data_IF_746168664097
#
_entry.id   IF_746168664097
#
_cell.length_a   1.000
_cell.length_b   1.000
_cell.length_c   1.000
_cell.angle_alpha   90.00
_cell.angle_beta   90.00
_cell.angle_gamma   90.00
#
_symmetry.space_group_name_H-M   'P 1'
#
loop_
_entity.id
_entity.type
_entity.pdbx_description
1 polymer ?
#
# COMPACT_ATOMS: atom_id res chain seq x y z
N UNK A 1 38.33 19.11 -31.71
CA UNK A 1 37.60 18.97 -31.47
C UNK A 1 36.38 17.09 -31.63
N UNK A 2 36.17 17.51 -32.83
CA UNK A 2 35.44 16.12 -33.91
C UNK A 2 35.58 14.51 -33.20
N UNK A 3 37.01 14.34 -32.61
CA UNK A 3 37.78 13.10 -32.40
C UNK A 3 37.57 13.08 -30.61
N UNK A 4 37.37 13.90 -30.07
CA UNK A 4 36.92 14.13 -28.31
C UNK A 4 35.66 13.78 -28.08
N UNK A 5 34.39 13.94 -29.23
CA UNK A 5 32.94 13.47 -29.44
C UNK A 5 33.28 11.96 -29.71
N UNK A 6 33.54 11.84 -30.33
CA UNK A 6 33.65 10.32 -30.76
C UNK A 6 33.91 9.15 -29.69
N UNK A 7 35.51 9.92 -29.03
CA UNK A 7 35.54 8.61 -27.89
C UNK A 7 34.93 9.18 -26.92
N UNK A 8 33.88 10.35 -26.55
CA UNK A 8 33.02 10.22 -25.07
C UNK A 8 31.82 8.98 -25.97
N UNK A 9 31.17 9.30 -26.81
CA UNK A 9 29.96 8.75 -27.13
C UNK A 9 30.09 7.01 -27.07
N UNK A 10 31.75 6.82 -27.63
CA UNK A 10 32.03 5.12 -27.46
C UNK A 10 32.46 4.66 -26.18
N UNK A 11 32.83 5.11 -25.15
CA UNK A 11 32.86 5.27 -23.88
C UNK A 11 31.76 4.67 -23.02
N UNK A 12 30.61 5.79 -23.40
CA UNK A 12 29.26 5.67 -22.47
C UNK A 12 28.98 4.51 -23.36
N UNK A 13 29.06 4.20 -24.76
CA UNK A 13 28.02 3.07 -25.30
C UNK A 13 28.74 1.87 -24.57
N UNK A 14 30.16 1.66 -24.30
CA UNK A 14 30.90 0.73 -23.99
C UNK A 14 30.66 0.42 -22.53
N UNK A 15 30.50 1.13 -21.95
CA UNK A 15 29.85 1.27 -20.06
C UNK A 15 28.81 1.05 -20.36
N UNK A 16 27.67 1.21 -20.86
CA UNK A 16 26.31 0.69 -21.36
C UNK A 16 26.44 -0.43 -21.22
N UNK A 17 26.98 -0.85 -21.99
CA UNK A 17 27.14 -2.27 -22.01
C UNK A 17 27.60 -3.37 -21.21
N UNK A 18 28.69 -2.83 -20.59
CA UNK A 18 29.88 -3.12 -19.59
C UNK A 18 28.78 -3.30 -18.53
N UNK A 19 28.04 -2.04 -18.04
CA UNK A 19 26.85 -2.24 -16.93
C UNK A 19 26.05 -3.00 -16.98
N UNK A 20 25.44 -3.28 -18.03
CA UNK A 20 24.05 -4.79 -18.75
C UNK A 20 24.62 -5.63 -18.52
N UNK A 21 25.91 -6.06 -18.82
CA UNK A 21 26.72 -6.83 -18.66
C UNK A 21 27.15 -7.59 -16.80
N UNK A 22 27.46 -6.74 -16.03
CA UNK A 22 28.07 -6.63 -14.83
C UNK A 22 26.61 -6.64 -14.19
N UNK A 23 25.84 -6.03 -14.52
CA UNK A 23 24.07 -6.15 -13.58
C UNK A 23 23.44 -7.34 -13.62
N UNK A 24 23.94 -8.25 -15.21
CA UNK A 24 23.22 -9.60 -15.81
C UNK A 24 23.87 -10.32 -15.12
N UNK A 25 25.33 -10.20 -15.07
CA UNK A 25 26.00 -11.38 -13.89
C UNK A 25 26.53 -11.84 -13.23
N UNK A 26 26.19 -10.80 -12.06
CA UNK A 26 26.13 -10.70 -10.62
C UNK A 26 25.08 -11.69 -10.17
N UNK A 27 25.04 -13.37 -10.78
CA UNK A 27 24.28 -13.77 -10.35
C UNK A 27 24.70 -14.70 -8.96
N UNK A 28 24.11 -13.96 -7.57
CA UNK A 28 23.71 -13.82 -6.60
C UNK A 28 23.70 -15.56 -6.27
N UNK A 29 24.96 -16.02 -5.71
CA UNK A 29 25.50 -17.58 -5.11
C UNK A 29 24.31 -17.30 -3.67
N UNK A 30 23.72 -18.03 -3.97
CA UNK A 30 22.16 -18.28 -3.04
C UNK A 30 22.69 -19.19 -2.27
N UNK A 31 23.04 -19.23 -0.79
CA UNK A 31 23.22 -20.15 -0.28
C UNK A 31 21.87 -21.55 0.08
N UNK A 32 21.24 -22.16 -1.09
CA UNK A 32 20.15 -22.43 -1.68
C UNK A 32 20.00 -22.96 -3.23
N UNK A 33 20.86 -23.58 -3.50
CA UNK A 33 21.33 -24.09 -4.87
C UNK A 33 20.63 -25.60 -4.42
N UNK A 34 18.93 -25.67 -4.77
CA UNK A 34 18.39 -26.85 -5.22
C UNK A 34 19.08 -27.42 -6.40
N UNK A 35 19.56 -28.16 -6.62
CA UNK A 35 20.18 -28.69 -7.86
C UNK A 35 18.91 -29.11 -9.10
N UNK A 36 18.99 -28.46 -10.34
CA UNK A 36 18.31 -28.28 -11.00
C UNK A 36 17.37 -27.23 -11.54
N UNK A 37 17.49 -25.88 -10.39
CA UNK A 37 17.19 -24.61 -10.81
C UNK A 37 17.73 -23.74 -11.14
N UNK A 38 17.47 -23.23 -12.20
CA UNK A 38 18.20 -22.34 -12.92
C UNK A 38 18.13 -21.09 -12.36
N UNK A 39 19.55 -20.49 -11.82
CA UNK A 39 19.38 -19.19 -11.29
C UNK A 39 18.93 -18.05 -12.13
N UNK A 40 17.81 -17.28 -11.59
CA UNK A 40 17.27 -16.48 -12.17
C UNK A 40 18.31 -14.88 -11.86
N UNK A 41 18.79 -14.35 -12.88
CA UNK A 41 19.60 -12.42 -12.90
C UNK A 41 18.77 -11.52 -12.09
N UNK A 42 19.21 -10.57 -11.47
CA UNK A 42 18.10 -9.69 -10.98
C UNK A 42 17.30 -9.17 -11.92
N UNK A 43 17.27 -8.79 -12.95
CA UNK A 43 17.00 -8.15 -14.03
C UNK A 43 15.42 -9.20 -14.24
N UNK A 44 16.04 -10.04 -13.97
CA UNK A 44 14.70 -11.34 -14.94
C UNK A 44 13.84 -11.41 -13.68
N UNK A 45 13.89 -10.94 -12.23
CA UNK A 45 13.30 -11.54 -11.13
C UNK A 45 12.71 -10.07 -11.04
N UNK A 46 13.20 -8.94 -11.38
CA UNK A 46 12.14 -7.16 -11.46
C UNK A 46 11.68 -7.06 -12.74
N UNK A 47 11.80 -8.10 -13.74
CA UNK A 47 10.67 -8.57 -14.82
C UNK A 47 10.00 -9.06 -14.56
N UNK A 48 10.03 -10.04 -13.50
CA UNK A 48 8.72 -11.10 -12.77
C UNK A 48 8.15 -10.06 -12.09
N UNK A 49 8.58 -9.70 -11.13
CA UNK A 49 8.18 -8.39 -10.21
C UNK A 49 7.29 -7.84 -10.81
N UNK A 50 7.57 -6.91 -11.80
CA UNK A 50 6.82 -6.01 -12.60
C UNK A 50 5.27 -7.14 -13.33
N UNK A 51 5.46 -8.03 -14.01
CA UNK A 51 4.56 -9.17 -14.43
C UNK A 51 3.44 -9.20 -13.07
N UNK A 52 3.93 -9.73 -12.47
CA UNK A 52 3.25 -9.66 -11.08
C UNK A 52 2.82 -8.66 -10.60
N UNK A 53 2.91 -7.74 -10.59
CA UNK A 53 2.25 -6.47 -10.35
C UNK A 53 1.19 -5.91 -11.46
N UNK A 54 1.22 -6.14 -12.43
CA UNK A 54 0.38 -5.99 -13.71
C UNK A 54 -0.78 -6.63 -13.41
N UNK A 55 -0.43 -8.12 -13.10
CA UNK A 55 -1.48 -8.98 -13.00
C UNK A 55 -2.37 -8.53 -11.92
N UNK A 56 -1.78 -8.83 -10.69
CA UNK A 56 -2.54 -8.30 -10.04
C UNK A 56 -3.77 -6.99 -10.23
N UNK A 57 -2.85 -5.81 -10.75
CA UNK A 57 -3.84 -4.32 -11.11
C UNK A 57 -5.13 -4.79 -11.80
N UNK A 58 -4.62 -5.89 -13.43
CA UNK A 58 -5.10 -6.56 -13.91
C UNK A 58 -6.60 -7.15 -12.98
N UNK A 59 -6.29 -8.21 -12.67
CA UNK A 59 -7.55 -8.88 -11.53
C UNK A 59 -7.95 -7.87 -10.91
N UNK A 60 -7.65 -7.07 -10.46
CA UNK A 60 -8.19 -5.96 -9.51
C UNK A 60 -9.43 -4.99 -10.41
N UNK A 61 -9.05 -4.65 -11.54
CA UNK A 61 -9.59 -3.92 -12.43
C UNK A 61 -10.49 -5.03 -13.04
N UNK A 62 -10.55 -6.52 -13.25
CA UNK A 62 -11.49 -7.36 -14.34
C UNK A 62 -12.43 -8.07 -13.41
N UNK A 63 -11.88 -8.58 -12.57
CA UNK A 63 -12.58 -9.72 -11.21
C UNK A 63 -13.78 -8.74 -10.58
N UNK A 64 -14.65 -9.55 -9.71
CA UNK A 64 -15.39 -8.88 -9.17
C UNK A 64 -16.68 -8.75 -9.74
N UNK A 65 -17.51 -7.88 -8.92
CA UNK A 65 -18.91 -7.76 -9.19
C UNK A 65 -19.19 -6.01 -8.72
N UNK A 66 -19.75 -5.72 -9.64
CA UNK A 66 -20.25 -4.30 -8.83
C UNK A 66 -21.60 -4.13 -8.58
N UNK A 67 -21.74 -3.64 -7.47
CA UNK A 67 -23.26 -3.35 -6.73
C UNK A 67 -23.72 -2.02 -7.45
N UNK A 68 -24.96 -2.18 -6.40
CA UNK A 68 -25.52 -0.69 -6.66
C UNK A 68 -24.20 0.58 -6.40
N UNK A 69 -24.65 1.94 -6.67
CA UNK A 69 -23.52 3.20 -6.36
C UNK A 69 -22.00 2.67 -6.63
N UNK A 70 -21.84 1.85 -7.52
CA UNK A 70 -20.35 1.93 -7.96
C UNK A 70 -19.35 0.95 -7.00
N UNK A 71 -19.63 0.60 -5.75
CA UNK A 71 -18.59 -0.46 -5.34
C UNK A 71 -18.62 -0.97 -5.83
N UNK A 72 -17.52 -2.37 -5.55
CA UNK A 72 -17.00 -3.61 -6.29
C UNK A 72 -16.80 -4.71 -5.18
N UNK A 73 -17.43 -5.87 -5.06
CA UNK A 73 -17.53 -7.00 -4.28
C UNK A 73 -16.40 -8.09 -4.94
N UNK A 74 -15.89 -8.79 -4.15
CA UNK A 74 -14.61 -9.77 -4.89
C UNK A 74 -15.13 -11.26 -4.40
N UNK A 75 -15.41 -12.40 -5.07
CA UNK A 75 -15.22 -13.40 -4.02
C UNK A 75 -14.30 -14.40 -3.23
N UNK A 76 -14.17 -15.14 -2.72
CA UNK A 76 -12.95 -15.91 -2.28
C UNK A 76 -13.01 -16.66 -2.97
N UNK A 77 -12.97 -17.23 -4.47
CA UNK A 77 -11.86 -17.35 -5.17
C UNK A 77 -11.49 -16.50 -5.88
N UNK A 78 -12.20 -15.33 -6.18
CA UNK A 78 -11.34 -13.88 -7.09
C UNK A 78 -10.40 -13.33 -5.97
N UNK A 79 -10.73 -13.23 -4.64
CA UNK A 79 -9.99 -12.66 -3.42
C UNK A 79 -8.50 -13.39 -3.34
N UNK A 80 -8.68 -14.89 -3.80
CA UNK A 80 -7.74 -16.04 -3.46
C UNK A 80 -6.91 -15.82 -4.70
N UNK A 81 -7.06 -15.00 -5.76
CA UNK A 81 -6.39 -15.26 -6.95
C UNK A 81 -5.03 -14.00 -6.74
N UNK A 82 -5.69 -12.66 -6.06
CA UNK A 82 -5.09 -11.44 -5.65
C UNK A 82 -3.85 -11.99 -4.37
N UNK A 83 -4.49 -12.57 -3.46
CA UNK A 83 -3.60 -13.48 -2.51
C UNK A 83 -2.64 -14.29 -2.99
N UNK A 84 -2.89 -15.09 -3.90
CA UNK A 84 -1.72 -16.16 -4.70
C UNK A 84 -0.38 -14.40 -4.82
N UNK A 85 -0.62 -13.97 -5.96
CA UNK A 85 -0.65 -12.42 -6.74
C UNK A 85 0.26 -11.83 -5.52
N UNK A 86 -0.51 -11.50 -4.37
CA UNK A 86 0.45 -10.87 -3.15
C UNK A 86 1.70 -11.65 -2.69
N UNK A 87 1.01 -12.82 -2.25
CA UNK A 87 1.97 -14.12 -1.88
C UNK A 87 3.38 -13.75 -2.57
N UNK A 88 3.08 -14.40 -3.83
CA UNK A 88 4.49 -14.15 -5.12
C UNK A 88 5.25 -12.89 -5.18
N UNK A 89 4.39 -12.15 -5.46
CA UNK A 89 4.99 -10.47 -4.97
C UNK A 89 6.26 -10.64 -3.93
N UNK A 90 5.54 -10.60 -2.95
CA UNK A 90 6.62 -10.29 -1.68
C UNK A 90 7.56 -11.50 -1.38
N UNK A 91 7.45 -12.45 -2.12
CA UNK A 91 8.47 -13.63 -2.24
C UNK A 91 9.66 -12.91 -2.95
N UNK A 92 9.10 -12.66 -4.48
CA UNK A 92 9.66 -11.48 -4.77
C UNK A 92 10.40 -10.36 -4.66
N UNK A 93 9.67 -9.51 -3.85
CA UNK A 93 10.42 -8.29 -2.52
C UNK A 93 11.52 -9.03 -2.25
N UNK A 94 10.92 -9.79 -1.32
CA UNK A 94 11.95 -10.19 0.27
C UNK A 94 12.96 -10.84 -0.91
N UNK A 95 13.02 -11.56 -1.76
CA UNK A 95 14.26 -12.26 -2.67
C UNK A 95 15.44 -11.08 -3.17
N UNK A 96 14.73 -9.92 -3.87
CA UNK A 96 15.55 -9.14 -3.89
C UNK A 96 16.13 -8.20 -2.90
N UNK A 97 15.24 -7.77 -1.72
CA UNK A 97 16.04 -7.23 -1.08
C UNK A 97 17.05 -8.07 -0.12
N UNK A 98 17.17 -9.52 0.04
CA UNK A 98 17.86 -10.26 0.98
C UNK A 98 18.82 -11.09 0.59
N UNK A 99 18.58 -11.45 -0.52
CA UNK A 99 19.29 -12.80 -1.66
C UNK A 99 18.71 -13.94 -1.07
N UNK A 100 17.25 -14.47 -0.35
CA UNK A 100 16.94 -15.53 0.55
C UNK A 100 15.79 -15.53 0.06
N UNK A 101 15.15 -16.72 -0.54
CA UNK A 101 13.85 -16.93 -0.30
C UNK A 101 13.32 -17.76 1.19
N UNK A 102 12.30 -16.50 1.48
CA UNK A 102 11.44 -17.22 2.90
C UNK A 102 9.92 -17.76 2.70
N UNK A 103 9.93 -19.03 2.42
CA UNK A 103 8.45 -19.14 2.25
C UNK A 103 7.84 -19.69 3.51
N UNK A 104 8.41 -19.83 4.13
CA UNK A 104 7.50 -19.63 5.42
C UNK A 104 6.60 -18.56 5.82
N UNK A 105 6.66 -17.87 5.32
CA UNK A 105 6.20 -16.59 5.51
C UNK A 105 4.78 -16.72 4.33
N UNK A 106 4.68 -17.27 3.55
CA UNK A 106 3.19 -17.52 2.82
C UNK A 106 2.31 -18.10 3.06
N UNK A 107 1.74 -18.52 4.16
CA UNK A 107 1.04 -18.66 5.12
C UNK A 107 0.45 -17.90 5.76
N UNK A 108 0.71 -16.24 5.24
CA UNK A 108 0.41 -14.73 6.56
C UNK A 108 -0.10 -13.50 5.17
N UNK A 109 -0.76 -12.74 5.67
CA UNK A 109 -1.04 -11.75 4.55
C UNK A 109 -0.97 -10.80 5.73
N UNK A 110 0.17 -9.66 5.24
CA UNK A 110 0.95 -8.53 6.22
C UNK A 110 1.06 -9.00 7.62
N UNK A 111 1.67 -10.02 7.91
CA UNK A 111 1.85 -10.56 9.38
C UNK A 111 0.48 -11.44 9.58
N UNK A 112 -0.28 -11.23 9.48
CA UNK A 112 -1.70 -12.17 10.08
C UNK A 112 -1.43 -13.40 9.40
N UNK A 113 -1.45 -14.70 10.32
CA UNK A 113 -1.41 -15.60 9.86
C UNK A 113 -3.08 -16.24 9.19
N UNK A 114 -2.96 -16.64 7.84
CA UNK A 114 -3.84 -17.12 7.17
C UNK A 114 -4.46 -18.68 7.71
N UNK A 115 -5.31 -19.31 8.09
CA UNK A 115 -5.92 -20.56 8.15
C UNK A 115 -6.68 -20.57 7.38
N UNK A 116 -6.53 -22.09 6.62
CA UNK A 116 -7.42 -22.51 5.61
C UNK A 116 -7.82 -23.52 5.75
N UNK A 117 -9.36 -24.20 5.63
CA UNK A 117 -9.72 -25.59 6.31
C UNK A 117 -11.10 -24.93 6.19
N UNK A 118 -11.74 -25.47 7.54
CA UNK A 118 -12.94 -26.17 7.83
C UNK A 118 -13.97 -24.37 7.89
N UNK A 119 -14.18 -23.22 6.83
CA UNK A 119 -14.25 -22.12 6.63
C UNK A 119 -15.04 -22.05 6.24
N UNK A 120 -15.82 -20.82 6.91
CA UNK A 120 -17.70 -20.51 5.95
C UNK A 120 -17.17 -18.89 4.91
N UNK A 121 -16.49 -19.19 4.31
CA UNK A 121 -16.58 -18.14 3.54
C UNK A 121 -17.51 -16.91 3.20
N UNK A 122 -17.79 -15.49 2.95
CA UNK A 122 -19.00 -15.13 2.89
C UNK A 122 -19.52 -15.02 1.22
N UNK A 123 -20.61 -15.08 0.85
CA UNK A 123 -20.74 -14.97 -0.65
C UNK A 123 -21.54 -13.62 -0.59
N UNK A 124 -21.40 -12.75 -1.98
CA UNK A 124 -21.71 -11.78 -2.44
C UNK A 124 -22.90 -11.52 -2.47
N UNK A 125 -23.83 -12.35 -2.56
CA UNK A 125 -25.21 -12.23 -2.12
C UNK A 125 -25.44 -11.85 -0.77
N UNK A 126 -24.87 -12.27 0.30
CA UNK A 126 -25.30 -11.48 1.76
C UNK A 126 -24.61 -10.21 1.73
N UNK A 127 -23.19 -9.93 0.98
CA UNK A 127 -22.62 -8.34 1.34
C UNK A 127 -23.63 -7.66 0.31
N UNK A 128 -23.69 -8.10 -0.45
CA UNK A 128 -25.25 -7.25 -2.06
C UNK A 128 -26.05 -6.84 -0.96
N UNK A 129 -26.57 -7.88 -0.07
CA UNK A 129 -27.70 -7.38 0.94
C UNK A 129 -27.38 -6.59 2.15
N UNK A 130 -26.67 -6.29 3.16
CA UNK A 130 -25.76 -6.01 3.97
C UNK A 130 -25.73 -4.28 2.89
N UNK A 131 -25.25 -3.97 1.86
CA UNK A 131 -24.90 -2.91 1.34
C UNK A 131 -26.59 -2.00 1.16
N UNK A 132 -27.42 -2.95 0.30
CA UNK A 132 -28.23 -2.57 -0.23
C UNK A 132 -29.19 -2.08 1.06
N UNK A 133 -29.09 -2.77 2.38
CA UNK A 133 -29.76 -2.43 3.78
C UNK A 133 -29.00 -0.88 4.12
N UNK A 134 -27.73 -1.08 4.54
CA UNK A 134 -26.75 0.21 4.60
C UNK A 134 -27.24 1.12 3.62
N UNK A 135 -27.57 0.99 2.29
CA UNK A 135 -28.33 2.28 1.03
C UNK A 135 -29.48 2.89 1.64
N UNK A 136 -30.18 2.11 2.02
CA UNK A 136 -31.79 2.32 2.54
C UNK A 136 -31.50 3.28 3.37
N UNK A 137 -30.63 3.30 4.44
CA UNK A 137 -30.59 4.43 5.81
C UNK A 137 -29.66 5.58 5.04
N UNK A 138 -29.51 5.89 3.65
CA UNK A 138 -29.31 7.04 3.27
C UNK A 138 -27.81 7.21 3.71
N UNK A 139 -26.87 6.76 3.64
CA UNK A 139 -25.19 6.79 3.72
C UNK A 139 -25.13 7.52 2.17
N UNK A 140 -24.09 8.56 2.65
CA UNK A 140 -23.64 9.08 0.95
C UNK A 140 -23.15 8.44 0.44
N UNK A 141 -23.59 8.72 -0.44
CA UNK A 141 -22.88 7.84 -2.14
C UNK A 141 -21.26 7.92 -2.28
N UNK A 142 -20.81 9.26 -1.79
CA UNK A 142 -19.57 9.22 -1.67
C UNK A 142 -18.62 8.33 -0.83
N UNK A 143 -18.86 7.68 0.46
CA UNK A 143 -18.13 6.54 1.13
C UNK A 143 -18.35 5.23 0.42
N UNK A 144 -19.17 5.13 -0.60
CA UNK A 144 -19.19 3.86 -0.74
C UNK A 144 -19.22 3.24 -2.29
N UNK A 145 -18.72 4.79 -3.23
CA UNK A 145 -18.61 4.76 -4.43
C UNK A 145 -16.88 4.28 -4.57
N UNK A 146 -16.68 3.25 -5.64
CA UNK A 146 -15.51 2.65 -5.84
C UNK A 146 -15.00 1.79 -4.56
N UNK A 147 -15.19 1.68 -3.79
CA UNK A 147 -15.01 0.74 -2.38
C UNK A 147 -14.81 -0.51 -2.87
N UNK A 148 -13.76 -0.92 -2.73
CA UNK A 148 -13.57 -2.58 -3.21
C UNK A 148 -13.50 -3.47 -1.61
N UNK A 149 -14.60 -4.18 -1.90
CA UNK A 149 -14.77 -5.34 -0.98
C UNK A 149 -14.23 -6.89 -0.90
N UNK A 150 -13.12 -7.37 -0.42
CA UNK A 150 -12.51 -8.27 -0.68
C UNK A 150 -13.00 -9.36 0.06
N UNK A 151 -13.68 -10.62 -0.45
CA UNK A 151 -13.88 -11.86 0.46
C UNK A 151 -12.78 -12.95 0.47
N UNK A 152 -12.35 -12.70 1.54
CA UNK A 152 -11.04 -13.81 2.09
C UNK A 152 -11.33 -15.48 1.66
N UNK A 153 -10.81 -16.06 1.35
CA UNK A 153 -11.51 -17.81 1.16
C UNK A 153 -10.87 -18.09 2.50
N UNK A 154 -10.27 -17.85 3.25
CA UNK A 154 -9.26 -17.87 4.53
C UNK A 154 -9.49 -16.80 5.58
N UNK A 155 -9.85 -18.16 7.12
CA UNK A 155 -9.91 -17.53 8.37
C UNK A 155 -8.17 -16.52 8.78
N UNK A 156 -8.62 -15.22 9.25
CA UNK A 156 -7.88 -15.00 9.99
C UNK A 156 -7.87 -14.42 11.32
N UNK A 157 -7.30 -15.47 12.17
CA UNK A 157 -8.09 -15.38 13.88
C UNK A 157 -7.43 -13.91 14.74
N UNK A 158 -8.54 -14.01 15.22
CA UNK A 158 -8.81 -12.94 15.82
C UNK A 158 -9.64 -11.63 15.49
N UNK A 159 -9.27 -11.47 13.60
CA UNK A 159 -9.71 -10.24 12.73
C UNK A 159 -10.99 -10.96 12.29
N UNK A 160 -11.91 -9.89 12.06
CA UNK A 160 -12.92 -10.63 11.12
C UNK A 160 -13.41 -9.58 9.94
N UNK A 161 -12.74 -8.45 9.88
CA UNK A 161 -12.53 -7.50 8.89
C UNK A 161 -11.46 -6.73 9.11
N UNK A 162 -10.93 -5.71 8.34
CA UNK A 162 -9.77 -4.92 8.08
C UNK A 162 -10.30 -4.10 6.82
N UNK A 163 -10.46 -2.72 7.10
CA UNK A 163 -11.00 -1.20 6.34
C UNK A 163 -9.62 -0.44 6.41
N UNK A 164 -9.60 0.09 4.79
CA UNK A 164 -8.84 0.77 4.06
C UNK A 164 -9.16 1.81 3.30
N UNK A 165 -8.36 2.44 3.02
CA UNK A 165 -8.50 3.85 2.07
C UNK A 165 -9.26 2.96 0.45
N UNK A 166 -10.69 2.78 0.35
CA UNK A 166 -11.22 2.43 -1.13
C UNK A 166 -11.61 1.23 -0.45
N UNK A 167 -10.67 0.17 0.22
CA UNK A 167 -11.11 -1.30 0.53
C UNK A 167 -11.82 -1.45 1.74
N UNK A 168 -12.22 -2.92 1.97
CA UNK A 168 -12.37 -3.64 3.18
C UNK A 168 -12.00 -4.81 2.12
N UNK A 169 -11.09 -5.74 3.54
CA UNK A 169 -10.99 -7.59 3.57
C UNK A 169 -11.93 -7.73 4.24
N UNK A 170 -12.80 -8.68 4.17
CA UNK A 170 -13.56 -9.51 5.01
C UNK A 170 -13.07 -10.70 5.26
N UNK A 171 -12.17 -11.61 6.41
CA UNK A 171 -11.94 -12.50 6.63
C UNK A 171 -13.03 -13.55 6.62
N UNK A 172 -12.69 -14.85 5.99
CA UNK A 172 -13.48 -15.82 6.38
C UNK A 172 -14.39 -16.40 7.81
N UNK A 173 -15.49 -16.48 8.07
CA UNK A 173 -15.64 -16.93 9.35
C UNK A 173 -15.27 -18.71 9.59
N UNK A 174 -14.51 -18.78 11.06
CA UNK A 174 -14.12 -19.98 11.66
C UNK A 174 -15.84 -20.68 12.47
N UNK A 175 -15.78 -22.10 11.69
CA UNK A 175 -17.28 -22.68 11.80
C UNK A 175 -17.15 -23.39 13.13
N UNK A 176 -15.59 -23.09 13.61
CA UNK A 176 -16.70 -23.20 15.52
C UNK A 176 -16.66 -22.20 16.29
N UNK A 177 -16.71 -21.06 16.14
CA UNK A 177 -16.87 -19.42 16.69
C UNK A 177 -17.92 -19.52 15.80
N UNK A 178 -19.31 -19.81 16.14
CA UNK A 178 -20.60 -19.45 16.03
C UNK A 178 -20.85 -18.03 16.80
N UNK A 179 -20.55 -16.59 16.54
CA UNK A 179 -19.93 -15.59 17.37
C UNK A 179 -21.24 -14.81 17.54
N UNK A 180 -21.60 -14.60 16.12
CA UNK A 180 -23.29 -13.39 16.08
C UNK A 180 -23.79 -13.83 14.98
N UNK A 181 -25.29 -13.87 14.99
CA UNK A 181 -26.08 -14.31 13.87
C UNK A 181 -25.90 -13.02 12.52
N UNK A 182 -25.68 -11.75 13.17
CA UNK A 182 -25.74 -10.96 12.54
C UNK A 182 -24.09 -10.05 12.09
N UNK A 183 -23.42 -10.86 12.07
CA UNK A 183 -21.62 -11.10 11.94
C UNK A 183 -21.48 -10.10 10.62
N UNK A 184 -21.70 -10.42 9.52
CA UNK A 184 -21.46 -9.96 8.46
C UNK A 184 -21.98 -8.16 8.80
N UNK A 185 -22.99 -7.85 8.52
CA UNK A 185 -23.49 -6.52 8.86
C UNK A 185 -22.40 -5.75 9.72
N UNK A 186 -22.16 -6.95 10.89
CA UNK A 186 -21.60 -5.66 11.98
C UNK A 186 -20.66 -5.29 11.53
N UNK A 187 -19.60 -6.57 11.14
CA UNK A 187 -18.31 -6.45 10.86
C UNK A 187 -18.18 -5.13 9.37
N UNK A 188 -19.00 -5.33 8.27
CA UNK A 188 -19.21 -4.65 7.50
C UNK A 188 -19.33 -3.13 7.53
N UNK A 189 -20.15 -3.03 8.21
CA UNK A 189 -20.07 -1.37 8.56
C UNK A 189 -19.37 -0.81 9.59
N UNK A 190 -18.60 -1.65 10.03
CA UNK A 190 -17.57 -0.93 11.23
C UNK A 190 -16.65 -0.74 10.25
N UNK A 191 -16.30 -1.94 9.06
CA UNK A 191 -15.33 -1.61 8.18
C UNK A 191 -15.11 -0.27 7.25
N UNK A 192 -16.44 -0.01 6.77
CA UNK A 192 -17.06 1.10 6.18
C UNK A 192 -16.94 1.98 7.10
N UNK A 193 -16.58 2.45 8.66
CA UNK A 193 -16.35 3.55 9.17
C UNK A 193 -15.00 3.50 9.06
N UNK A 194 -14.15 2.63 8.84
CA UNK A 194 -12.73 2.84 8.98
C UNK A 194 -12.20 3.05 7.86
N UNK A 195 -12.88 2.68 6.34
CA UNK A 195 -12.48 3.10 4.89
C UNK A 195 -13.12 5.40 5.20
N UNK A 196 -13.92 5.03 5.39
CA UNK A 196 -14.64 6.50 6.05
C UNK A 196 -13.70 7.47 6.80
N UNK A 197 -12.77 6.94 7.51
CA UNK A 197 -12.19 8.00 8.59
C UNK A 197 -10.37 7.80 8.02
N UNK A 198 -10.31 6.83 7.15
CA UNK A 198 -8.73 6.82 6.25
C UNK A 198 -9.05 7.62 4.93
N UNK A 199 -10.12 7.14 4.47
CA UNK A 199 -10.58 8.57 3.08
C UNK A 199 -10.36 9.84 3.10
N UNK A 200 -11.66 10.48 4.06
CA UNK A 200 -11.72 11.54 4.92
C UNK A 200 -11.31 12.46 5.78
N UNK A 201 -10.82 11.46 6.57
CA UNK A 201 -10.37 12.22 7.46
C UNK A 201 -8.36 11.58 8.28
N UNK A 202 -7.65 11.69 6.82
CA UNK A 202 -6.37 10.80 7.32
C UNK A 202 -5.68 12.01 8.09
N UNK A 203 -4.99 11.59 9.49
CA UNK A 203 -4.15 12.09 10.21
C UNK A 203 -3.26 12.57 10.60
N UNK A 204 -2.27 12.08 9.82
CA UNK A 204 -1.12 12.47 9.12
C UNK A 204 -1.16 14.20 8.50
N UNK A 205 -2.19 14.43 8.04
CA UNK A 205 -2.36 15.77 7.29
C UNK A 205 -3.08 16.61 8.28
N UNK A 206 -2.54 18.42 8.10
CA UNK A 206 -3.28 19.39 8.45
C UNK A 206 -4.67 19.40 8.87
N UNK A 207 -5.56 18.80 7.92
CA UNK A 207 -7.06 18.75 7.21
C UNK A 207 -7.79 17.64 8.37
N UNK A 208 -7.53 16.18 7.87
CA UNK A 208 -7.47 14.84 8.85
C UNK A 208 -7.63 15.99 10.29
N UNK A 209 -6.37 16.10 10.76
CA UNK A 209 -6.49 16.65 12.40
C UNK A 209 -7.37 17.76 12.60
N UNK A 210 -7.92 18.71 12.05
CA UNK A 210 -9.05 19.37 12.73
C UNK A 210 -10.87 18.45 12.51
N UNK A 211 -10.88 17.74 11.26
CA UNK A 211 -11.71 16.89 11.41
C UNK A 211 -12.12 15.75 12.81
N UNK A 212 -10.92 15.07 12.53
CA UNK A 212 -10.82 14.57 14.71
C UNK A 212 -10.88 15.17 15.54
N UNK A 213 -10.37 16.29 15.39
CA UNK A 213 -10.87 17.62 16.73
C UNK A 213 -12.27 17.46 16.95
N UNK A 214 -12.85 18.16 15.54
CA UNK A 214 -14.21 18.15 15.61
C UNK A 214 -14.93 17.03 16.14
N UNK A 215 -14.73 16.14 15.63
CA UNK A 215 -15.35 14.30 16.05
C UNK A 215 -15.48 14.36 17.33
N UNK A 216 -13.92 14.33 18.14
CA UNK A 216 -13.77 14.34 18.94
C UNK A 216 -14.52 14.92 20.51
N UNK A 217 -14.83 16.70 19.82
CA UNK A 217 -15.58 17.58 20.30
C UNK A 217 -17.13 17.16 20.78
N UNK A 218 -17.14 16.67 19.44
CA UNK A 218 -19.21 16.36 19.47
C UNK A 218 -18.29 14.75 20.37
N UNK A 219 -18.24 13.89 20.55
CA UNK A 219 -17.86 13.05 21.11
C UNK A 219 -17.50 12.96 23.05
N UNK A 220 -17.33 14.09 23.09
CA UNK A 220 -16.00 14.68 24.39
C UNK A 220 -15.33 13.63 24.79
N UNK A 221 -14.43 13.45 24.11
CA UNK A 221 -13.18 12.32 24.01
C UNK A 221 -11.97 13.39 23.74
N UNK A 222 -10.53 12.53 23.71
CA UNK A 222 -9.41 13.03 23.21
C UNK A 222 -8.58 11.98 22.17
N UNK A 223 -7.71 12.63 21.32
CA UNK A 223 -7.17 11.65 20.91
C UNK A 223 -6.47 10.50 21.22
N UNK A 224 -6.93 9.26 20.84
CA UNK A 224 -6.13 7.97 21.13
C UNK A 224 -5.66 7.12 20.16
N UNK A 225 -4.46 7.13 20.17
CA UNK A 225 -3.91 6.37 18.38
C UNK A 225 -4.90 5.49 18.21
N UNK A 226 -4.45 4.38 16.92
CA UNK A 226 -5.37 3.32 16.04
C UNK A 226 -5.40 2.10 17.03
N UNK A 227 -5.28 2.10 18.31
CA UNK A 227 -4.57 0.99 19.38
C UNK A 227 -4.22 -0.37 18.54
N UNK A 228 -4.25 -1.51 19.65
CA UNK A 228 -4.23 -2.63 18.59
C UNK A 228 -5.24 -3.52 19.28
N UNK A 229 -6.04 -4.66 18.56
CA UNK A 229 -6.78 -5.46 18.29
C UNK A 229 -7.41 -6.53 19.86
N UNK A 230 -7.69 -6.35 20.37
CA UNK A 230 -8.36 -7.36 21.55
C UNK A 230 -7.59 -6.55 22.86
N UNK A 231 -6.88 -5.24 22.51
CA UNK A 231 -6.14 -5.06 24.16
C UNK A 231 -6.84 -3.56 24.60
N UNK A 232 -6.95 -3.22 25.76
CA UNK A 232 -7.06 -1.94 26.39
C UNK A 232 -6.97 -0.13 25.51
N UNK A 233 -5.73 -0.76 24.85
CA UNK A 233 -5.82 0.26 23.67
C UNK A 233 -6.75 0.07 22.71
N UNK A 234 -7.60 -0.89 22.70
CA UNK A 234 -8.07 -0.63 21.29
C UNK A 234 -9.73 -0.26 21.73
N UNK A 235 -10.17 -0.46 22.49
CA UNK A 235 -11.36 -0.01 23.39
C UNK A 235 -11.20 1.68 23.89
N UNK A 236 -10.24 1.82 23.99
CA UNK A 236 -9.80 3.74 23.75
C UNK A 236 -9.45 4.20 22.55
N UNK A 237 -9.14 3.60 21.59
CA UNK A 237 -8.83 3.94 19.90
C UNK A 237 -9.78 4.57 19.72
N UNK A 238 -9.31 5.99 19.09
CA UNK A 238 -10.29 7.13 18.68
C UNK A 238 -11.00 6.52 16.55
N UNK A 239 -9.86 5.83 16.18
CA UNK A 239 -10.35 4.98 14.91
C UNK A 239 -11.12 3.86 15.06
N UNK A 240 -11.07 2.86 16.22
CA UNK A 240 -12.04 1.87 16.25
C UNK A 240 -13.25 2.39 17.38
N UNK A 241 -13.46 3.60 17.73
CA UNK A 241 -15.04 4.57 18.39
C UNK A 241 -15.38 5.19 17.42
N UNK A 242 -14.58 5.56 15.84
CA UNK A 242 -15.42 6.54 14.74
C UNK A 242 -15.90 5.13 13.94
N UNK A 243 -15.46 3.91 13.78
CA UNK A 243 -15.31 2.50 12.64
C UNK A 243 -16.88 2.51 13.66
N UNK A 244 -17.41 1.81 14.77
CA UNK A 244 -18.16 1.65 15.69
C UNK A 244 -19.36 2.76 15.49
N UNK A 245 -19.14 3.95 15.74
CA UNK A 245 -19.94 5.01 15.91
C UNK A 245 -20.60 5.42 14.83
N UNK A 246 -19.87 4.72 13.26
CA UNK A 246 -20.48 4.56 12.01
C UNK A 246 -21.49 3.73 12.26
N UNK A 247 -20.83 2.25 12.13
CA UNK A 247 -22.01 1.17 12.39
C UNK A 247 -23.19 1.29 13.15
N UNK A 248 -22.92 1.80 14.27
CA UNK A 248 -23.92 2.37 14.99
C UNK A 248 -24.82 3.47 14.46
N UNK A 249 -24.65 4.23 14.04
CA UNK A 249 -25.53 5.91 13.67
C UNK A 249 -26.09 5.31 12.08
N UNK A 250 -25.71 4.23 11.29
CA UNK A 250 -25.81 3.96 10.04
C UNK A 250 -26.45 2.75 9.30
N UNK A 251 -25.92 2.05 10.41
CA UNK A 251 -26.57 0.33 10.56
C UNK A 251 -27.86 0.42 11.16
N UNK A 252 -28.96 -0.38 10.81
CA UNK A 252 -30.20 -0.53 11.28
C UNK A 252 -30.02 -1.69 12.18
N UNK A 253 -31.00 -1.93 13.42
CA UNK A 253 -30.75 -2.42 14.43
C UNK A 253 -29.51 -3.51 15.22
N UNK A 254 -28.25 -2.40 15.37
CA UNK A 254 -27.19 -3.05 15.28
C UNK A 254 -26.90 -2.73 16.77
N UNK A 255 -26.48 -4.25 17.34
CA UNK A 255 -26.43 -4.29 18.94
C UNK A 255 -25.01 -3.62 19.39
N UNK A 256 -24.63 -3.11 20.80
CA UNK A 256 -23.64 -2.26 21.25
C UNK A 256 -22.99 -3.35 21.87
N UNK A 257 -21.92 -3.46 21.96
CA UNK A 257 -20.91 -4.40 23.00
C UNK A 257 -20.26 -4.11 23.85
N UNK A 258 -20.44 -2.92 24.33
CA UNK A 258 -19.57 -2.05 25.63
C UNK A 258 -18.23 -2.33 25.40
N UNK A 259 -17.68 -2.24 24.81
CA UNK A 259 -16.18 -2.78 24.59
C UNK A 259 -15.29 -1.56 23.95
N UNK A 260 -16.57 0.13 24.06
CA UNK A 260 -15.66 1.28 23.71
C UNK A 260 -15.59 2.04 25.11
N UNK A 261 -14.14 2.95 25.03
CA UNK A 261 -14.36 3.81 26.26
C UNK A 261 -15.46 4.91 26.20
N UNK A 262 -16.19 5.41 25.01
CA UNK A 262 -16.82 6.41 24.85
C UNK A 262 -18.12 6.08 24.68
N UNK A 263 -18.37 4.95 25.31
CA UNK A 263 -19.65 4.08 24.93
C UNK A 263 -20.61 4.17 23.64
N UNK A 264 -22.13 3.74 23.65
CA UNK A 264 -22.98 4.02 22.38
C UNK A 264 -23.17 5.00 22.55
N UNK A 265 -22.97 5.60 21.19
CA UNK A 265 -23.27 6.96 20.68
C UNK A 265 -24.59 7.70 20.32
N UNK A 266 -25.03 6.58 20.75
CA UNK A 266 -26.92 6.83 20.25
C UNK A 266 -27.78 6.89 21.99
N UNK A 267 -26.87 6.88 23.27
CA UNK A 267 -27.74 7.14 24.83
C UNK A 267 -27.72 8.61 24.51
N UNK A 268 -27.08 9.34 24.13
CA UNK A 268 -27.14 10.98 23.83
C UNK A 268 -27.64 11.63 22.49
N UNK A 269 -29.30 11.08 22.56
CA UNK A 269 -29.37 11.59 21.02
C UNK A 269 -29.47 12.73 20.45
N UNK A 270 -28.98 13.83 21.47
CA UNK A 270 -28.38 15.07 21.08
C UNK A 270 -27.04 15.29 20.23
N UNK A 271 -26.12 14.41 20.94
CA UNK A 271 -24.58 14.45 19.96
C UNK A 271 -24.94 13.05 19.33
N UNK A 272 -25.45 12.34 19.32
CA UNK A 272 -25.72 10.93 17.94
C UNK A 272 -26.25 12.22 16.85
N UNK A 273 -26.65 12.47 16.95
CA UNK A 273 -27.77 13.33 15.63
C UNK A 273 -26.38 14.65 15.25
N UNK A 274 -25.76 14.63 16.09
CA UNK A 274 -24.68 16.12 15.57
C UNK A 274 -23.64 15.66 14.89
N UNK A 275 -23.56 14.17 15.33
CA UNK A 275 -22.36 12.90 14.99
C UNK A 275 -22.58 12.88 13.32
N UNK A 276 -24.06 11.53 13.74
CA UNK A 276 -24.23 11.45 11.93
C UNK A 276 -24.47 12.44 11.04
N UNK A 277 -25.00 13.95 11.52
CA UNK A 277 -24.51 15.18 10.87
C UNK A 277 -23.26 15.41 10.21
N UNK A 278 -21.83 15.12 11.15
CA UNK A 278 -20.91 15.57 11.19
C UNK A 278 -20.12 14.55 10.46
N UNK A 279 -20.72 12.94 10.44
CA UNK A 279 -20.14 12.13 9.75
C UNK A 279 -20.61 12.07 7.64
N UNK A 280 -22.03 12.77 8.23
CA UNK A 280 -22.43 12.47 6.59
C UNK A 280 -21.56 14.36 5.24
N UNK A 281 -21.64 14.87 6.25
CA UNK A 281 -20.70 16.38 6.37
C UNK A 281 -19.05 15.54 5.34
N UNK A 282 -18.90 14.89 6.10
CA UNK A 282 -17.66 14.18 5.49
C UNK A 282 -17.68 13.67 3.64
N UNK A 283 -18.77 13.70 3.49
CA UNK A 283 -18.68 13.45 1.92
C UNK A 283 -18.79 14.73 1.02
N UNK A 284 -18.96 15.99 1.57
CA UNK A 284 -18.31 16.86 0.99
C UNK A 284 -16.79 17.18 0.91
N UNK A 285 -15.97 16.66 2.30
CA UNK A 285 -14.41 16.57 1.72
C UNK A 285 -13.65 15.96 0.40
N UNK A 286 -12.79 16.79 0.52
CA UNK A 286 -11.66 16.05 -0.90
C UNK A 286 -11.03 14.53 -0.07
N UNK A 287 -11.04 13.71 -0.58
CA UNK A 287 -10.50 12.38 -1.00
C UNK A 287 -9.08 12.60 -0.90
N UNK A 288 -8.96 12.72 0.91
CA UNK A 288 -7.65 12.81 1.29
C UNK A 288 -6.36 11.89 0.72
N UNK A 289 -6.81 10.66 1.22
CA UNK A 289 -5.87 9.43 0.63
C UNK A 289 -6.38 9.15 -0.89
N UNK A 290 -5.75 8.40 -1.54
CA UNK A 290 -5.88 7.73 -2.90
C UNK A 290 -5.89 5.98 -2.63
N UNK A 291 -6.79 5.46 -3.65
CA UNK A 291 -7.07 4.60 -3.22
C UNK A 291 -5.87 3.25 -2.61
N UNK A 292 -5.47 2.68 -1.82
CA UNK A 292 -4.39 1.90 -1.68
C UNK A 292 -4.70 0.39 -1.78
N UNK A 293 -4.00 -0.50 -2.59
CA UNK A 293 -4.23 -1.74 -2.88
C UNK A 293 -3.80 -2.66 -1.73
N UNK A 294 -4.78 -3.10 -1.26
CA UNK A 294 -4.17 -4.39 0.18
C UNK A 294 -3.20 -5.32 -0.34
N UNK A 295 -3.20 -4.99 -1.68
CA UNK A 295 -2.30 -6.73 -2.09
C UNK A 295 -1.01 -5.96 -3.11
N UNK A 296 -0.91 -4.59 -2.96
CA UNK A 296 0.52 -3.94 -3.73
C UNK A 296 1.15 -3.23 -2.48
N UNK A 297 2.49 -3.79 -2.01
CA UNK A 297 3.12 -3.29 -0.80
C UNK A 297 3.97 -2.22 -1.36
N UNK A 298 3.22 -1.16 -1.11
CA UNK A 298 4.08 0.12 -2.74
C UNK A 298 5.19 0.76 -1.92
N UNK A 299 5.21 0.37 -0.82
CA UNK A 299 6.38 1.02 0.15
C UNK A 299 8.26 0.51 -0.75
N UNK A 300 7.97 -1.01 -0.89
CA UNK A 300 9.10 -1.48 -1.32
C UNK A 300 9.75 -1.98 -2.46
N UNK A 301 8.26 -1.61 -3.39
CA UNK A 301 8.58 -1.70 -4.85
C UNK A 301 8.94 -0.92 -5.33
N UNK A 302 9.22 0.53 -4.80
CA UNK A 302 9.25 1.87 -5.37
C UNK A 302 10.70 1.90 -5.94
N UNK A 303 11.94 1.32 -4.72
CA UNK A 303 13.13 0.91 -5.58
C UNK A 303 13.41 0.26 -6.48
N UNK A 304 12.53 -1.04 -6.50
CA UNK A 304 12.72 -2.21 -7.44
C UNK A 304 12.34 -1.80 -8.82
N UNK A 305 11.40 -1.23 -8.88
CA UNK A 305 11.08 -0.36 -10.31
C UNK A 305 11.63 1.10 -10.31
N UNK A 306 12.20 1.69 -9.89
CA UNK A 306 13.04 3.16 -10.53
C UNK A 306 14.41 2.35 -10.65
N UNK A 307 15.32 1.29 -10.07
CA UNK A 307 16.40 0.62 -10.59
C UNK A 307 17.15 0.91 -11.84
N UNK A 308 16.29 1.32 -12.94
CA UNK A 308 16.88 1.36 -14.32
C UNK A 308 17.09 3.16 -14.28
N UNK A 309 16.02 4.05 -14.19
CA UNK A 309 16.27 5.09 -14.37
C UNK A 309 17.36 5.79 -12.73
N UNK A 310 17.35 5.44 -11.81
CA UNK A 310 18.38 5.42 -10.42
C UNK A 310 20.05 5.56 -11.34
N UNK A 311 20.15 3.86 -11.92
CA UNK A 311 21.54 3.73 -12.06
C UNK A 311 22.18 4.53 -13.38
N UNK A 312 20.75 5.02 -14.02
CA UNK A 312 20.88 5.36 -15.59
C UNK A 312 21.49 6.92 -15.36
N UNK A 313 20.55 7.68 -14.57
CA UNK A 313 21.23 8.97 -13.94
C UNK A 313 22.22 9.01 -13.35
N UNK A 314 22.35 7.99 -12.37
CA UNK A 314 23.71 8.29 -11.08
C UNK A 314 25.29 7.95 -12.58
N UNK A 315 24.99 7.31 -13.47
CA UNK A 315 26.13 6.54 -14.76
C UNK A 315 26.18 8.36 -15.23
N UNK A 316 24.88 9.03 -15.39
CA UNK A 316 24.94 10.53 -16.91
C UNK A 316 25.93 11.10 -15.09
N UNK A 317 25.50 11.17 -14.31
CA UNK A 317 26.58 12.14 -12.99
C UNK A 317 27.71 12.02 -13.26
N UNK A 318 27.84 10.89 -12.80
CA UNK A 318 29.29 10.38 -12.80
C UNK A 318 30.56 10.61 -13.97
N UNK A 319 29.30 10.25 -14.77
CA UNK A 319 30.06 10.66 -16.53
C UNK A 319 30.42 12.61 -16.49
N UNK A 320 29.32 13.15 -15.88
CA UNK A 320 29.33 14.65 -16.18
C UNK A 320 30.60 14.93 -15.20
N UNK A 321 30.70 14.27 -13.95
CA UNK A 321 31.88 15.14 -12.96
C UNK A 321 33.51 14.30 -13.38
N UNK A 322 33.47 13.27 -14.60
CA UNK A 322 34.59 12.86 -14.66
C UNK A 322 35.13 13.75 -16.03
N UNK A 323 33.93 14.57 -16.49
CA UNK A 323 34.49 15.37 -17.93
C UNK A 323 34.82 16.59 -17.04
N UNK A 324 34.27 17.54 -16.33
CA UNK A 324 34.26 18.63 -15.69
C UNK A 324 35.69 18.20 -15.00
N UNK A 325 36.56 16.97 -14.10
CA UNK A 325 37.58 17.40 -14.33
C UNK A 325 38.53 17.35 -14.81
N UNK A 326 38.22 16.55 -15.79
CA UNK A 326 38.98 16.74 -17.53
C UNK A 326 39.05 17.91 -17.98
N UNK A 327 38.06 18.84 -18.08
CA UNK A 327 38.12 20.48 -18.27
C UNK A 327 39.48 21.18 -17.76
N UNK A 328 38.80 20.98 -16.34
CA UNK A 328 39.28 21.71 -15.29
C UNK A 328 41.21 21.44 -15.40
N UNK A 329 41.40 20.14 -15.69
CA UNK A 329 43.01 19.84 -16.10
C UNK A 329 43.47 20.96 -16.89
N UNK A 330 42.63 20.38 -18.34
CA UNK A 330 42.78 20.77 -19.62
C UNK A 330 43.30 22.81 -19.70
N UNK A 331 42.77 23.60 -18.73
CA UNK A 331 42.42 24.78 -18.42
C UNK A 331 43.75 25.05 -17.18
N UNK A 332 44.39 24.58 -16.20
CA UNK A 332 45.28 24.40 -15.75
C UNK A 332 46.61 24.52 -16.49
N UNK A 333 46.13 23.12 -17.49
CA UNK A 333 47.89 22.84 -18.42
C UNK A 333 48.08 24.04 -19.10
N UNK A 334 47.53 24.37 -19.64
CA UNK A 334 47.19 25.80 -20.46
C UNK A 334 47.52 26.87 -19.82
N UNK A 335 47.66 27.16 -18.35
CA UNK A 335 48.27 28.54 -17.90
C UNK A 335 49.53 27.96 -17.59
N UNK A 336 50.40 26.87 -17.17
CA UNK A 336 51.71 26.36 -17.03
C UNK A 336 52.64 26.33 -18.10
N UNK A 337 51.73 26.84 -18.96
CA UNK A 337 52.31 26.77 -20.15
C UNK A 337 53.77 28.55 -19.52
N UNK A 338 55.18 28.04 -19.34
CA UNK A 338 55.96 28.93 -19.30
C UNK A 338 56.04 30.14 -20.87
N UNK A 339 56.22 31.32 -20.55
CA UNK A 339 56.03 32.07 -21.29
C UNK A 339 57.70 32.59 -21.81
N UNK A 340 57.91 32.02 -23.30
CA UNK A 340 59.16 31.49 -23.46
C UNK A 340 59.54 32.92 -24.26
N UNK A 341 59.05 33.99 -23.26
CA UNK A 341 59.92 35.42 -23.73
C UNK A 341 60.68 36.09 -22.18
N UNK A 342 61.47 34.86 -22.25
CA UNK A 342 62.74 35.93 -21.06
C UNK A 342 63.74 34.93 -22.29
N UNK A 343 64.02 34.90 -23.24
CA UNK A 343 65.76 34.47 -23.47
C UNK A 343 66.39 35.88 -23.88
N UNK A 344 66.99 36.48 -22.81
CA UNK A 344 67.89 37.30 -22.65
C UNK A 344 68.43 37.60 -24.03
N UNK A 345 68.66 39.06 -24.43
CA UNK A 345 69.42 40.00 -25.19
C UNK A 345 70.49 40.02 -24.28
N UNK A 346 71.43 39.64 -24.09
CA UNK A 346 72.48 40.81 -23.90
C UNK A 346 74.02 40.00 -24.18
N UNK A 347 74.32 40.14 -25.65
CA UNK A 347 75.95 40.50 -26.24
C UNK A 347 76.06 41.45 -26.65
N UNK A 348 77.16 42.11 -26.03
CA UNK A 348 78.70 43.44 -26.23
C UNK A 348 78.69 43.66 -27.68
#
# INVERSE_FOLDING_TARGET
MKKIWASLIMVGLLMGLITLTITNRSVMKTGYDQPGVAVKSKAQLVMELNRTLAMIRGLENTLGRTGPQGYKVYAPQETGQLLKGYQELTLLVDYLNRGVWKTDDLNQWEGYPLVSGANKPYHYAQVFKSMNDLIAEKVPFKFIAHLKIYLLPDVIPGVSGLGGSGYILLSAQDLKADLIGNQLPVTLYHEIGHHVNFTFMAKDNGRGEKLWAQFLRIRGGTWHGPGSVNTKAWGESSEETFAEDFRMLFGKDQPYFGDLALGDPRVDPHNGTKEKQFIRALAAEKDQTRYCSPWIPEGDLLFWQNQGPLLMGGWLFLSLLILSVRIMHSIEGQHRRPSSRQAVRLII
#
